data_IF_992589433322
#
_entry.id   IF_992589433322
#
_cell.length_a   1.000
_cell.length_b   1.000
_cell.length_c   1.000
_cell.angle_alpha   90.00
_cell.angle_beta   90.00
_cell.angle_gamma   90.00
#
_symmetry.space_group_name_H-M   'P 1'
#
loop_
_entity.id
_entity.type
_entity.pdbx_description
1 polymer ?
#
# COMPACT_ATOMS: atom_id res chain seq x y z
N UNK A 1 9.37 23.38 -7.19
CA UNK A 1 10.14 22.27 -7.74
C UNK A 1 11.29 21.98 -8.24
N UNK A 2 12.38 21.62 -7.12
CA UNK A 2 13.66 21.39 -7.20
C UNK A 2 14.42 19.96 -8.06
N UNK A 3 13.33 19.26 -7.24
CA UNK A 3 13.45 17.67 -7.32
C UNK A 3 12.83 17.19 -8.88
N UNK A 4 11.75 17.65 -9.09
CA UNK A 4 11.34 17.32 -10.13
C UNK A 4 12.16 17.99 -11.45
N UNK A 5 13.66 18.92 -11.76
CA UNK A 5 14.10 19.73 -12.66
C UNK A 5 15.06 18.32 -12.64
N UNK A 6 15.30 17.86 -12.04
CA UNK A 6 17.18 17.32 -11.53
C UNK A 6 16.88 15.81 -12.49
N UNK A 7 18.13 15.99 -13.29
CA UNK A 7 17.98 14.22 -14.72
C UNK A 7 19.05 13.96 -13.85
N UNK A 8 19.44 14.17 -12.68
CA UNK A 8 20.47 13.19 -11.85
C UNK A 8 19.45 12.83 -10.29
N UNK A 9 19.31 11.65 -10.21
CA UNK A 9 18.95 11.10 -8.87
C UNK A 9 19.34 11.54 -7.13
N UNK A 10 20.81 11.78 -7.36
CA UNK A 10 21.74 12.56 -6.39
C UNK A 10 21.19 13.85 -5.82
N UNK A 11 20.69 15.05 -7.07
CA UNK A 11 19.93 16.31 -6.78
C UNK A 11 18.66 16.34 -6.22
N UNK A 12 17.90 15.16 -7.04
CA UNK A 12 16.31 14.45 -6.49
C UNK A 12 16.36 14.53 -4.75
N UNK A 13 17.53 13.67 -4.34
CA UNK A 13 17.49 13.54 -3.24
C UNK A 13 17.79 14.48 -2.10
N UNK A 14 18.99 15.70 -2.99
CA UNK A 14 19.41 16.67 -1.83
C UNK A 14 18.25 18.05 -1.30
N UNK A 15 17.19 17.76 -1.66
CA UNK A 15 15.94 18.19 -1.82
C UNK A 15 15.32 18.02 -0.30
N UNK A 16 15.47 16.44 0.14
CA UNK A 16 14.94 16.17 1.51
C UNK A 16 16.37 16.50 2.78
N UNK A 17 17.29 16.88 2.58
CA UNK A 17 18.03 17.52 3.10
C UNK A 17 17.86 17.90 4.41
N UNK A 18 17.09 18.87 4.22
CA UNK A 18 16.82 19.79 5.59
C UNK A 18 15.84 19.33 6.32
N UNK A 19 14.80 17.88 5.48
CA UNK A 19 13.89 17.04 6.13
C UNK A 19 14.14 16.36 7.19
N UNK A 20 12.84 15.68 7.87
CA UNK A 20 12.88 14.71 8.79
C UNK A 20 13.42 13.41 7.86
N UNK A 21 12.88 13.07 6.81
CA UNK A 21 13.24 11.93 6.10
C UNK A 21 15.14 11.89 5.15
N UNK A 22 15.27 13.03 6.03
CA UNK A 22 17.17 12.84 4.99
C UNK A 22 18.08 11.85 5.62
N UNK A 23 17.67 11.33 7.10
CA UNK A 23 18.47 10.02 8.19
C UNK A 23 18.09 9.07 7.33
N UNK A 24 16.85 8.60 7.24
CA UNK A 24 16.55 7.29 6.39
C UNK A 24 16.62 6.99 5.47
N UNK A 25 16.88 7.91 4.25
CA UNK A 25 17.55 8.46 2.89
C UNK A 25 18.73 7.91 2.80
N UNK A 26 19.80 8.59 3.62
CA UNK A 26 20.71 8.61 3.38
C UNK A 26 21.81 7.38 3.55
N UNK A 27 20.85 6.73 4.89
CA UNK A 27 21.24 5.40 5.20
C UNK A 27 21.55 4.17 4.02
N UNK A 28 20.38 4.46 3.59
CA UNK A 28 20.40 3.31 2.04
C UNK A 28 20.22 3.56 0.78
N UNK A 29 21.35 5.09 0.56
CA UNK A 29 21.95 5.50 -0.80
C UNK A 29 22.61 4.52 -1.53
N UNK A 30 23.77 4.12 -0.86
CA UNK A 30 24.21 3.00 -1.26
C UNK A 30 23.81 1.76 -1.97
N UNK A 31 22.94 1.42 -0.79
CA UNK A 31 22.28 0.20 -1.20
C UNK A 31 21.23 0.13 -2.77
N UNK A 32 20.70 1.34 -2.83
CA UNK A 32 19.78 1.95 -3.57
C UNK A 32 21.12 1.89 -5.15
N UNK A 33 21.83 2.45 -4.90
CA UNK A 33 23.14 2.72 -5.68
C UNK A 33 23.39 1.27 -6.41
N UNK A 34 23.96 0.32 -5.10
CA UNK A 34 24.24 -1.34 -5.67
C UNK A 34 23.28 -2.10 -6.32
N UNK A 35 22.06 -1.80 -6.25
CA UNK A 35 21.17 -2.43 -5.70
C UNK A 35 20.20 -2.54 -7.21
N UNK A 36 20.18 -1.12 -7.96
CA UNK A 36 19.29 -0.27 -8.69
C UNK A 36 17.94 -0.03 -8.30
N UNK A 37 17.41 -0.42 -7.59
CA UNK A 37 16.10 -1.01 -6.79
C UNK A 37 15.44 0.26 -5.77
N UNK A 38 14.43 0.72 -5.87
CA UNK A 38 13.94 1.60 -4.89
C UNK A 38 13.84 1.14 -3.49
N UNK A 39 13.49 -0.04 -3.43
CA UNK A 39 12.66 -0.84 -2.23
C UNK A 39 13.78 -0.31 -1.18
N UNK A 40 14.89 -0.74 -0.86
CA UNK A 40 15.51 -0.50 0.44
C UNK A 40 15.19 0.84 0.80
N UNK A 41 15.29 1.79 -0.06
CA UNK A 41 14.80 3.20 0.19
C UNK A 41 13.37 3.85 0.89
N UNK A 42 12.14 2.86 -0.25
CA UNK A 42 10.97 3.34 0.07
C UNK A 42 10.28 2.09 1.24
N UNK A 43 11.14 0.93 1.54
CA UNK A 43 10.96 0.28 2.86
C UNK A 43 11.40 1.25 4.15
N UNK A 44 12.41 1.74 4.04
CA UNK A 44 13.24 2.47 4.95
C UNK A 44 12.56 3.87 5.43
N UNK A 45 11.90 4.69 4.64
CA UNK A 45 10.83 5.71 4.78
C UNK A 45 9.51 4.95 5.03
N UNK A 46 9.41 4.11 4.54
CA UNK A 46 7.43 3.68 5.14
C UNK A 46 8.22 3.31 7.19
N UNK A 47 9.17 2.29 6.63
CA UNK A 47 9.28 2.16 8.34
C UNK A 47 9.33 3.18 9.50
N UNK A 48 10.17 3.73 8.69
CA UNK A 48 10.40 5.60 9.94
C UNK A 48 9.07 6.05 9.90
N UNK A 49 7.95 6.18 8.78
CA UNK A 49 7.03 6.48 8.59
C UNK A 49 6.08 6.23 9.78
N UNK A 50 5.57 5.23 9.38
CA UNK A 50 4.30 4.26 9.89
C UNK A 50 4.90 4.10 11.39
N UNK A 51 6.41 3.70 11.74
CA UNK A 51 6.58 3.77 13.48
C UNK A 51 6.05 4.93 14.40
N UNK A 52 6.33 6.17 13.05
CA UNK A 52 6.29 7.29 14.05
C UNK A 52 4.51 7.65 14.26
N UNK A 53 3.43 7.22 13.02
CA UNK A 53 1.94 7.39 12.79
C UNK A 53 1.48 6.30 14.02
N UNK A 54 2.28 5.00 14.19
CA UNK A 54 1.78 3.92 15.00
C UNK A 54 1.94 4.19 16.46
N UNK A 55 3.18 5.02 16.37
CA UNK A 55 3.00 5.86 17.68
C UNK A 55 2.78 6.81 18.73
N UNK A 56 1.97 7.41 17.81
CA UNK A 56 1.32 8.53 18.44
C UNK A 56 -0.06 7.87 18.35
N UNK A 57 -0.79 7.08 17.27
CA UNK A 57 -1.95 6.83 17.43
C UNK A 57 -1.93 5.79 18.88
N UNK A 58 -1.39 4.77 18.89
CA UNK A 58 -0.91 3.98 20.55
C UNK A 58 -1.70 4.54 21.91
N UNK A 59 -0.55 5.87 21.58
CA UNK A 59 -0.78 6.94 22.95
C UNK A 59 -1.92 7.40 22.86
N UNK A 60 -3.01 7.89 21.98
CA UNK A 60 -3.66 8.30 22.00
C UNK A 60 -4.92 8.17 22.86
N UNK A 61 -5.75 9.01 23.86
CA UNK A 61 -6.86 8.61 24.32
C UNK A 61 -8.25 9.29 23.31
N UNK A 62 -7.73 10.40 22.25
CA UNK A 62 -8.83 11.49 21.75
C UNK A 62 -10.10 10.47 21.09
N UNK A 63 -10.79 11.05 21.31
CA UNK A 63 -12.48 10.68 20.39
C UNK A 63 -12.06 10.26 19.24
N UNK A 64 -12.40 9.00 18.56
CA UNK A 64 -12.24 8.23 17.31
C UNK A 64 -10.72 7.65 17.13
N UNK A 65 -9.86 7.29 18.44
CA UNK A 65 -9.18 6.89 18.18
C UNK A 65 -9.22 5.58 17.25
N UNK A 66 -9.59 4.95 17.75
CA UNK A 66 -9.97 3.48 17.84
C UNK A 66 -10.60 3.43 16.22
N UNK A 67 -11.31 4.10 15.88
CA UNK A 67 -11.73 4.19 14.20
C UNK A 67 -10.62 4.24 13.30
N UNK A 68 -9.53 5.43 13.76
CA UNK A 68 -8.41 5.64 13.02
C UNK A 68 -7.26 4.41 13.29
N UNK A 69 -7.11 3.79 14.04
CA UNK A 69 -5.96 2.88 14.09
C UNK A 69 -6.45 1.51 13.51
N UNK A 70 -8.12 1.10 13.44
CA UNK A 70 -8.27 0.22 12.61
C UNK A 70 -8.38 0.24 11.25
N UNK A 71 -8.18 1.57 10.47
CA UNK A 71 -7.69 1.94 8.99
C UNK A 71 -6.63 2.05 8.95
N UNK A 72 -5.65 2.50 9.89
CA UNK A 72 -4.13 2.61 9.63
C UNK A 72 -3.57 1.67 9.52
N UNK A 73 -4.21 0.77 10.71
CA UNK A 73 -3.64 -0.91 10.75
C UNK A 73 -4.15 -1.72 9.91
N UNK A 74 -5.10 -1.27 8.87
CA UNK A 74 -5.46 -2.07 7.98
C UNK A 74 -4.90 -1.82 6.49
N UNK A 75 -4.24 -0.45 6.42
CA UNK A 75 -3.04 0.18 5.53
C UNK A 75 -1.62 -0.60 5.45
N UNK A 76 -1.19 -0.71 6.77
CA UNK A 76 -0.17 -0.57 7.19
C UNK A 76 -0.32 -2.44 6.88
N UNK A 77 -1.31 -3.01 7.30
CA UNK A 77 -1.33 -4.76 6.64
C UNK A 77 -1.33 -4.82 5.30
N UNK A 78 -1.88 -4.01 4.39
CA UNK A 78 -1.64 -4.15 3.43
C UNK A 78 -0.49 -3.54 2.58
N UNK A 79 -0.02 -2.31 2.83
CA UNK A 79 1.37 -2.40 3.17
C UNK A 79 2.11 -3.53 2.73
N UNK A 80 2.47 -3.86 4.24
CA UNK A 80 3.08 -5.45 3.75
C UNK A 80 3.09 -6.20 2.72
N UNK A 81 1.25 -6.50 2.30
CA UNK A 81 1.15 -8.00 1.48
C UNK A 81 1.72 -7.06 0.19
N UNK A 82 1.40 -5.94 -0.07
CA UNK A 82 2.22 -5.51 -1.31
C UNK A 82 3.78 -5.34 -1.22
N UNK A 83 4.19 -5.36 -0.65
CA UNK A 83 5.90 -5.61 -0.12
C UNK A 83 6.20 -6.89 -0.63
N UNK A 84 5.55 -8.19 0.02
CA UNK A 84 5.78 -9.04 0.02
C UNK A 84 5.50 -9.87 -1.51
N UNK A 85 4.31 -9.46 -1.95
CA UNK A 85 4.31 -9.49 -3.42
C UNK A 85 5.27 -9.38 -4.56
N UNK A 86 5.63 -7.75 -4.44
CA UNK A 86 6.75 -7.73 -5.10
C UNK A 86 7.69 -8.35 -5.13
N UNK A 87 8.30 -8.26 -3.45
CA UNK A 87 9.56 -8.87 -3.61
C UNK A 87 9.46 -10.67 -4.30
N UNK A 88 8.43 -11.03 -4.07
CA UNK A 88 8.46 -12.84 -4.57
C UNK A 88 8.62 -12.38 -6.41
N UNK A 89 8.14 -10.82 -6.74
CA UNK A 89 8.39 -11.04 -8.80
C UNK A 89 9.47 -10.58 -8.56
N UNK A 90 10.52 -10.02 -7.35
CA UNK A 90 11.45 -9.48 -7.69
C UNK A 90 12.65 -10.63 -7.42
N UNK A 91 12.13 -11.90 -7.09
CA UNK A 91 12.84 -13.13 -6.67
C UNK A 91 13.78 -12.77 -5.72
N UNK A 92 13.38 -11.92 -4.74
CA UNK A 92 14.26 -11.76 -3.39
C UNK A 92 14.06 -13.12 -2.44
N UNK A 93 15.11 -13.15 -2.09
CA UNK A 93 15.47 -14.66 -0.99
C UNK A 93 14.21 -14.39 0.21
N UNK A 94 13.60 -15.16 1.12
CA UNK A 94 12.52 -15.14 1.67
C UNK A 94 13.48 -14.64 3.23
N UNK A 95 14.71 -15.10 3.62
CA UNK A 95 15.64 -14.26 4.44
C UNK A 95 15.23 -12.80 4.47
N UNK A 96 15.31 -12.18 3.19
CA UNK A 96 15.62 -10.69 3.39
C UNK A 96 14.69 -10.11 3.35
N UNK A 97 12.93 -10.70 3.11
CA UNK A 97 12.08 -10.14 2.70
C UNK A 97 11.75 -9.19 3.93
N UNK A 98 11.64 -9.98 5.62
CA UNK A 98 11.54 -9.08 6.29
C UNK A 98 12.19 -7.99 6.87
N UNK A 99 13.09 -7.76 6.10
CA UNK A 99 13.75 -6.79 6.33
C UNK A 99 13.14 -5.42 6.02
N UNK A 100 12.42 -6.05 4.66
CA UNK A 100 12.00 -4.90 3.91
C UNK A 100 10.16 -4.52 4.36
N UNK A 101 9.68 -5.47 5.25
CA UNK A 101 8.16 -4.91 6.03
C UNK A 101 8.66 -4.05 6.84
N UNK A 102 7.44 -3.32 7.02
CA UNK A 102 6.88 -2.44 8.59
C UNK A 102 6.39 -3.32 9.41
N UNK A 103 7.52 -3.05 10.37
CA UNK A 103 7.32 -3.93 11.99
C UNK A 103 6.39 -3.68 12.72
N UNK A 104 5.16 -3.17 12.18
CA UNK A 104 3.69 -3.34 12.93
C UNK A 104 2.60 -4.05 12.41
N UNK A 105 1.84 -4.62 13.27
CA UNK A 105 1.34 -5.97 12.79
C UNK A 105 -0.38 -5.30 13.54
N UNK A 106 -1.29 -5.65 12.50
CA UNK A 106 -2.96 -5.12 12.66
C UNK A 106 -3.49 -6.62 12.93
N UNK A 107 -3.98 -6.96 11.75
CA UNK A 107 -4.53 -8.74 11.65
C UNK A 107 -3.65 -9.28 11.44
N UNK A 108 -2.54 -8.88 10.43
CA UNK A 108 -1.89 -10.17 10.32
C UNK A 108 -0.91 -10.69 10.84
N UNK A 109 -0.75 -11.93 11.87
CA UNK A 109 -0.29 -12.75 13.18
C UNK A 109 1.04 -12.61 11.86
N UNK A 110 2.41 -12.76 13.20
CA UNK A 110 3.82 -13.42 12.27
C UNK A 110 3.24 -14.91 11.59
N UNK A 111 2.46 -15.98 12.04
CA UNK A 111 2.73 -16.89 11.69
C UNK A 111 2.23 -16.91 10.22
N UNK A 112 1.01 -15.81 9.72
CA UNK A 112 0.52 -15.50 8.43
C UNK A 112 1.53 -14.63 7.81
N UNK A 113 2.21 -13.94 8.03
CA UNK A 113 4.13 -13.16 7.72
C UNK A 113 4.56 -14.42 7.02
N UNK A 114 5.14 -15.26 7.91
CA UNK A 114 6.29 -16.29 7.21
C UNK A 114 5.35 -17.35 6.67
N UNK A 115 4.30 -17.64 6.51
CA UNK A 115 3.44 -17.93 5.38
C UNK A 115 3.67 -17.40 4.34
N UNK A 116 2.81 -16.65 4.45
CA UNK A 116 3.19 -15.44 3.06
C UNK A 116 4.47 -14.90 2.52
N UNK A 117 5.41 -15.31 2.90
CA UNK A 117 7.10 -15.26 3.01
C UNK A 117 7.22 -16.00 1.83
N UNK A 118 6.71 -17.47 2.58
CA UNK A 118 7.75 -19.04 2.36
C UNK A 118 6.38 -19.58 1.19
N UNK A 119 5.63 -18.12 0.51
CA UNK A 119 4.20 -18.85 -0.66
C UNK A 119 5.30 -19.26 -1.68
N UNK A 120 4.79 -20.12 -2.67
CA UNK A 120 5.12 -20.57 -3.87
C UNK A 120 5.12 -19.42 -4.94
N UNK A 121 3.87 -18.91 -4.93
CA UNK A 121 3.01 -18.20 -5.59
C UNK A 121 1.74 -17.57 -5.12
N UNK A 122 1.36 -16.61 -6.14
CA UNK A 122 0.30 -15.35 -5.62
C UNK A 122 -0.97 -16.20 -4.87
N UNK A 123 -1.19 -17.20 -5.42
CA UNK A 123 -2.60 -18.46 -5.02
C UNK A 123 -2.54 -19.02 -3.54
N UNK A 124 -0.98 -19.39 -3.57
CA UNK A 124 -0.33 -19.89 -2.03
C UNK A 124 -0.01 -18.80 -1.10
N UNK A 125 0.00 -17.50 -1.35
CA UNK A 125 0.37 -16.53 -1.03
C UNK A 125 -1.28 -15.98 -0.62
N UNK A 126 -2.31 -15.80 -1.17
CA UNK A 126 -3.75 -15.78 -1.19
C UNK A 126 -4.37 -16.94 0.23
N UNK A 127 -3.96 -18.15 -0.32
CA UNK A 127 -4.64 -18.76 0.71
C UNK A 127 -3.98 -19.13 2.26
N UNK A 128 -2.87 -18.64 2.37
CA UNK A 128 -1.88 -18.25 3.52
C UNK A 128 -2.47 -16.49 4.39
N UNK A 129 -3.65 -16.14 3.48
CA UNK A 129 -4.53 -14.85 4.35
C UNK A 129 -5.61 -15.75 3.84
N UNK A 130 -6.03 -17.07 4.20
CA UNK A 130 -7.65 -16.93 4.27
C UNK A 130 -7.63 -16.81 5.54
N UNK A 131 -9.38 -16.28 6.14
CA UNK A 131 -9.80 -16.23 7.41
C UNK A 131 -9.70 -14.38 7.79
N UNK A 132 -8.71 -13.83 6.73
CA UNK A 132 -8.21 -12.46 7.01
C UNK A 132 -9.09 -12.32 5.84
N UNK A 133 -9.49 -10.45 6.19
CA UNK A 133 -10.44 -9.71 4.87
C UNK A 133 -9.04 -9.78 3.47
N UNK A 134 -8.13 -9.71 3.61
CA UNK A 134 -7.43 -9.65 2.67
C UNK A 134 -7.48 -10.82 1.52
N UNK A 135 -7.30 -12.02 2.30
CA UNK A 135 -7.48 -13.08 1.83
C UNK A 135 -8.79 -13.65 0.95
N UNK A 136 -9.97 -13.21 1.11
CA UNK A 136 -11.43 -13.17 0.95
C UNK A 136 -10.87 -12.22 -0.62
N UNK A 137 -10.66 -11.23 -0.41
CA UNK A 137 -10.55 -9.66 -1.65
C UNK A 137 -9.61 -10.36 -2.53
N UNK A 138 -8.01 -11.18 -1.77
CA UNK A 138 -7.31 -11.77 -3.14
C UNK A 138 -7.58 -13.09 -3.88
N UNK A 139 -8.84 -13.68 -2.94
CA UNK A 139 -9.14 -15.19 -3.75
C UNK A 139 -10.17 -14.39 -5.02
N UNK A 140 -10.86 -13.37 -4.69
CA UNK A 140 -11.85 -13.10 -5.68
C UNK A 140 -10.83 -12.56 -6.86
N UNK A 141 -10.30 -11.89 -6.66
CA UNK A 141 -9.22 -10.79 -7.34
C UNK A 141 -8.78 -12.11 -8.72
N UNK A 142 -7.92 -13.11 -8.08
CA UNK A 142 -7.71 -14.15 -8.98
C UNK A 142 -8.35 -14.66 -9.42
N UNK A 143 -9.93 -15.20 -9.37
CA UNK A 143 -10.49 -15.85 -9.70
C UNK A 143 -11.17 -14.90 -11.15
N UNK A 144 -11.40 -13.66 -10.71
CA UNK A 144 -11.69 -12.90 -11.66
C UNK A 144 -10.58 -12.89 -13.07
N UNK A 145 -8.89 -12.97 -12.63
CA UNK A 145 -8.39 -12.78 -13.55
C UNK A 145 -8.05 -14.00 -14.46
N UNK A 146 -8.17 -15.05 -13.78
CA UNK A 146 -8.40 -16.13 -14.82
C UNK A 146 -6.75 -16.98 -14.52
N UNK A 147 -6.17 -17.05 -15.97
CA UNK A 147 -4.67 -17.22 -16.15
C UNK A 147 -3.96 -16.64 -15.56
N UNK A 148 -4.26 -14.88 -16.25
CA UNK A 148 -3.29 -13.91 -16.42
C UNK A 148 -2.93 -12.99 -14.90
N UNK A 149 -2.29 -13.72 -13.73
CA UNK A 149 -2.04 -13.30 -12.78
C UNK A 149 -1.49 -11.97 -13.20
N UNK A 150 -2.19 -10.75 -12.42
CA UNK A 150 -1.20 -9.55 -12.23
C UNK A 150 -1.25 -8.63 -11.14
N UNK A 151 0.02 -8.83 -10.70
CA UNK A 151 0.16 -8.13 -8.84
C UNK A 151 -0.25 -6.77 -9.22
N UNK A 152 -0.14 -5.79 -10.17
CA UNK A 152 -0.48 -4.58 -9.96
C UNK A 152 -1.68 -4.97 -10.10
N UNK A 153 -3.23 -5.79 -10.51
CA UNK A 153 -4.60 -5.67 -10.36
C UNK A 153 -4.75 -6.16 -8.93
N UNK A 154 -4.09 -7.12 -8.57
CA UNK A 154 -4.09 -7.60 -6.67
C UNK A 154 -3.49 -6.88 -6.06
N UNK A 155 -2.87 -5.46 -6.32
CA UNK A 155 -2.84 -4.37 -5.15
C UNK A 155 -3.59 -3.41 -5.64
N UNK A 156 -4.22 -3.03 -6.80
CA UNK A 156 -5.32 -2.53 -6.75
C UNK A 156 -6.85 -3.00 -5.89
N UNK A 157 -6.92 -4.12 -6.40
CA UNK A 157 -8.05 -5.26 -5.32
C UNK A 157 -8.23 -5.04 -3.52
N UNK A 158 -6.39 -4.88 -2.96
CA UNK A 158 -6.30 -4.42 -1.73
C UNK A 158 -6.72 -3.09 -1.94
N UNK A 159 -6.21 -2.16 -2.13
CA UNK A 159 -6.72 -0.66 -2.25
C UNK A 159 -7.85 -0.35 -2.40
N UNK A 160 -8.69 -1.06 -3.35
CA UNK A 160 -10.49 -0.73 -3.38
C UNK A 160 -10.92 -1.66 -1.87
N UNK A 161 -10.07 -2.39 -1.45
CA UNK A 161 -10.58 -2.86 0.01
C UNK A 161 -11.10 -2.14 1.03
N UNK A 162 -9.00 -1.50 1.08
CA UNK A 162 -9.21 -0.32 1.84
C UNK A 162 -9.86 0.86 1.55
N UNK A 163 -10.58 1.03 0.50
CA UNK A 163 -10.81 2.49 0.06
C UNK A 163 -12.52 2.21 0.41
N UNK A 164 -13.02 0.63 0.57
CA UNK A 164 -14.62 0.49 0.51
C UNK A 164 -14.56 0.78 2.24
N UNK A 165 -13.62 -0.09 2.80
CA UNK A 165 -13.73 -0.09 4.67
C UNK A 165 -13.83 1.41 5.30
N UNK A 166 -12.85 3.09 4.22
CA UNK A 166 -12.67 3.90 4.89
C UNK A 166 -14.29 4.09 4.74
N UNK A 167 -14.88 4.17 3.72
CA UNK A 167 -16.21 4.64 3.70
C UNK A 167 -17.66 4.08 4.30
N UNK A 168 -17.14 2.52 4.38
CA UNK A 168 -18.06 1.78 5.54
C UNK A 168 -17.86 2.77 6.65
N UNK A 169 -16.86 2.91 7.35
CA UNK A 169 -16.63 3.98 8.75
C UNK A 169 -16.76 5.25 8.49
N UNK A 170 -16.47 5.58 7.29
CA UNK A 170 -16.47 7.49 7.34
C UNK A 170 -18.49 7.57 7.70
N UNK A 171 -19.73 6.24 6.76
CA UNK A 171 -20.61 6.75 7.16
C UNK A 171 -21.26 6.09 8.42
N UNK A 172 -20.64 5.20 9.16
CA UNK A 172 -21.03 4.81 10.62
C UNK A 172 -19.91 6.08 11.50
N UNK A 173 -19.41 6.94 11.13
CA UNK A 173 -19.15 7.91 12.27
C UNK A 173 -19.28 9.23 11.14
N UNK A 174 -20.78 9.38 10.67
CA UNK A 174 -21.17 10.66 9.76
C UNK A 174 -20.68 11.85 10.74
N UNK A 175 -21.61 12.10 12.05
CA UNK A 175 -21.35 12.88 13.36
C UNK A 175 -20.04 13.61 13.29
N UNK A 176 -18.64 12.72 13.12
CA UNK A 176 -17.26 12.55 13.78
C UNK A 176 -16.53 13.07 12.69
N UNK A 177 -15.43 11.96 12.63
CA UNK A 177 -14.30 11.83 12.07
C UNK A 177 -14.17 11.37 10.30
N UNK A 178 -15.64 10.69 10.59
CA UNK A 178 -16.27 10.19 9.05
C UNK A 178 -15.79 10.81 7.87
N UNK A 179 -16.20 12.14 8.06
CA UNK A 179 -16.21 13.00 6.54
C UNK A 179 -14.65 12.97 6.46
N UNK A 180 -13.74 13.29 7.54
CA UNK A 180 -12.81 13.66 6.92
C UNK A 180 -12.02 12.79 6.31
N UNK A 181 -12.19 11.47 7.05
CA UNK A 181 -11.01 10.33 6.68
C UNK A 181 -11.68 10.37 5.06
N UNK A 182 -13.16 10.10 4.72
CA UNK A 182 -13.20 9.99 3.44
C UNK A 182 -13.04 10.67 2.70
N UNK A 183 -12.64 12.16 2.74
CA UNK A 183 -11.91 13.12 2.07
C UNK A 183 -10.43 12.73 2.01
N UNK A 184 -10.07 12.44 3.17
CA UNK A 184 -8.53 12.70 2.75
C UNK A 184 -8.26 11.46 1.63
N UNK A 185 -8.69 10.17 2.39
CA UNK A 185 -8.61 8.70 1.85
C UNK A 185 -9.07 9.12 0.10
N UNK A 186 -9.90 9.30 0.03
CA UNK A 186 -10.51 9.65 -1.79
C UNK A 186 -10.07 10.78 -2.70
N UNK A 187 -9.51 11.71 -1.84
CA UNK A 187 -8.39 12.59 -2.64
C UNK A 187 -6.97 11.86 -3.07
N UNK A 188 -6.55 11.30 -1.63
CA UNK A 188 -5.29 10.45 -1.84
C UNK A 188 -5.61 9.53 -3.52
N UNK A 189 -6.62 8.47 -3.01
CA UNK A 189 -6.91 8.28 -4.72
C UNK A 189 -7.04 8.70 -5.87
N UNK A 190 -7.64 9.61 -5.33
CA UNK A 190 -7.82 10.89 -6.76
C UNK A 190 -6.75 11.27 -7.78
N UNK A 191 -5.83 11.67 -6.65
CA UNK A 191 -4.51 11.99 -7.25
C UNK A 191 -3.66 10.88 -7.81
N UNK A 192 -4.16 9.57 -7.33
CA UNK A 192 -3.25 8.04 -8.02
C UNK A 192 -4.08 8.12 -9.51
N UNK A 193 -5.35 8.38 -9.20
CA UNK A 193 -6.20 7.87 -10.31
C UNK A 193 -5.39 8.53 -11.51
N UNK A 194 -5.63 10.38 -11.32
CA UNK A 194 -5.05 11.11 -12.10
C UNK A 194 -3.55 10.30 -12.32
N UNK A 195 -3.07 10.75 -11.75
CA UNK A 195 -1.56 9.93 -12.29
C UNK A 195 -1.51 8.64 -13.19
N UNK A 196 -2.26 7.57 -12.79
CA UNK A 196 -2.13 6.75 -13.63
C UNK A 196 -3.14 7.10 -15.11
N UNK A 197 -4.08 8.05 -14.98
CA UNK A 197 -4.72 8.41 -16.35
C UNK A 197 -3.46 8.93 -17.48
N UNK A 198 -2.53 9.96 -16.73
CA UNK A 198 -1.64 10.88 -17.00
C UNK A 198 -0.64 9.72 -17.92
N UNK A 199 -0.14 8.75 -17.11
CA UNK A 199 1.06 8.19 -17.45
C UNK A 199 0.56 7.16 -18.51
N UNK A 200 -0.74 6.50 -18.25
CA UNK A 200 -1.11 5.68 -19.09
C UNK A 200 -1.61 6.02 -20.47
N UNK A 201 -2.13 7.19 -20.63
CA UNK A 201 -2.07 7.91 -22.19
C UNK A 201 -0.69 8.57 -22.67
N UNK A 202 0.04 8.67 -21.99
CA UNK A 202 1.49 8.83 -22.27
C UNK A 202 2.19 8.04 -22.92
N UNK A 203 2.00 6.54 -22.38
CA UNK A 203 2.14 5.40 -22.84
C UNK A 203 1.14 4.71 -24.24
N UNK A 204 0.01 5.51 -24.35
CA UNK A 204 -0.17 5.10 -25.30
C UNK A 204 -1.66 3.68 -25.02
N UNK A 205 -1.80 3.52 -23.43
CA UNK A 205 -2.99 2.92 -23.25
C UNK A 205 -4.40 3.12 -23.53
N UNK A 206 -5.25 1.59 -23.76
CA UNK A 206 -6.92 2.11 -24.77
C UNK A 206 -7.27 2.51 -23.24
N UNK A 207 -8.39 3.53 -23.30
CA UNK A 207 -9.35 3.64 -22.70
C UNK A 207 -9.76 2.52 -21.85
N UNK A 208 -10.34 1.00 -22.10
CA UNK A 208 -10.63 0.45 -21.33
C UNK A 208 -9.56 -0.33 -20.26
N UNK A 209 -8.56 -0.58 -21.04
CA UNK A 209 -6.89 -1.34 -20.18
C UNK A 209 -7.29 0.12 -19.16
N UNK A 210 -7.65 1.68 -19.60
CA UNK A 210 -6.73 2.36 -18.55
C UNK A 210 -8.17 2.59 -17.39
N UNK A 211 -9.22 1.89 -17.52
CA UNK A 211 -10.78 1.69 -16.73
C UNK A 211 -10.28 0.95 -15.64
N UNK A 212 -9.60 -0.02 -15.95
CA UNK A 212 -9.51 -1.60 -14.93
C UNK A 212 -8.31 -1.10 -14.03
N UNK A 213 -7.64 -0.25 -14.47
CA UNK A 213 -6.24 -0.14 -13.61
C UNK A 213 -6.84 1.26 -12.32
N UNK A 214 -8.00 1.71 -12.66
CA UNK A 214 -8.73 2.75 -11.71
C UNK A 214 -8.93 1.84 -10.13
N UNK A 215 -8.80 3.05 -9.88
CA UNK A 215 -9.20 2.59 -8.41
C UNK A 215 -10.37 3.38 -7.81
N UNK A 216 -11.47 2.38 -8.13
CA UNK A 216 -12.77 3.07 -8.14
C UNK A 216 -13.68 1.91 -7.15
N UNK A 217 -14.54 3.01 -5.92
CA UNK A 217 -15.13 2.26 -4.84
C UNK A 217 -15.93 1.47 -5.71
N UNK A 218 -16.37 0.04 -5.33
CA UNK A 218 -17.10 -0.84 -5.66
C UNK A 218 -18.55 -0.12 -5.64
N UNK A 219 -19.43 -0.60 -6.63
CA UNK A 219 -20.50 0.08 -6.35
C UNK A 219 -20.87 -0.37 -5.45
N UNK A 220 -21.59 0.17 -4.21
CA UNK A 220 -22.89 -0.93 -3.30
C UNK A 220 -24.03 -1.16 -4.13
N UNK A 221 -24.14 -2.29 -4.43
CA UNK A 221 -25.79 -2.63 -5.17
C UNK A 221 -26.45 -2.17 -3.85
N UNK A 222 -26.70 -0.69 -4.45
CA UNK A 222 -28.14 -0.14 -3.94
C UNK A 222 -29.39 -1.82 -3.79
N UNK A 223 -29.32 -2.01 -2.80
CA UNK A 223 -30.36 -3.13 -1.98
C UNK A 223 -31.87 -2.48 -2.22
N UNK A 224 -32.28 -2.27 -3.16
CA UNK A 224 -33.39 -1.81 -3.95
C UNK A 224 -35.23 -2.32 -2.72
#
# INVERSE_FOLDING_TARGET
DRSLKSEEFSAAVSVFAETEYWPPISEKLSEFQATGTLLPLESKLEKYYWGKVWSKIRRSTAKYTDVIKEILGMEIDIKNIKIILRCKTDEIPPDEIKDYLIPIHHKLSNEIIEEMINSRDTRSLATALEGTPYGEELSEALTEQGEEESIQDLASALDNLLLSEVRKKSIQHYVGIGPLLAFLYEKEIEVRNLTTIINGKSEGLEAEELRSKLITPKKEAVKT
#
